data_IF_560720837385
#
_entry.id   IF_560720837385
#
_cell.length_a   1.000
_cell.length_b   1.000
_cell.length_c   1.000
_cell.angle_alpha   90.00
_cell.angle_beta   90.00
_cell.angle_gamma   90.00
#
_symmetry.space_group_name_H-M   'P 1'
#
loop_
_entity.id
_entity.type
_entity.pdbx_description
1 polymer ?
#
# COMPACT_ATOMS: atom_id res chain seq x y z
N UNK A 1 -30.71 45.25 11.81
CA UNK A 1 -30.75 44.18 10.77
C UNK A 1 -29.68 44.50 10.02
N UNK A 2 -28.74 43.75 9.27
CA UNK A 2 -28.41 44.01 8.19
C UNK A 2 -29.04 42.89 7.38
N UNK A 3 -28.82 43.00 5.72
CA UNK A 3 -29.51 42.46 4.84
C UNK A 3 -28.82 40.93 4.52
N UNK A 4 -29.68 40.55 3.42
CA UNK A 4 -29.65 39.35 2.53
C UNK A 4 -28.02 38.80 2.05
N UNK A 5 -27.49 37.80 2.38
CA UNK A 5 -26.19 37.66 1.43
C UNK A 5 -26.84 36.85 0.22
N UNK A 6 -26.87 37.07 -1.40
CA UNK A 6 -26.40 36.30 -2.58
C UNK A 6 -26.06 35.41 -2.71
N UNK A 7 -26.83 34.40 -3.00
CA UNK A 7 -26.07 33.00 -2.91
C UNK A 7 -25.82 32.77 -4.85
N UNK A 8 -24.66 32.86 -5.04
CA UNK A 8 -24.33 32.67 -6.64
C UNK A 8 -24.83 30.99 -6.76
N UNK A 9 -25.19 30.57 -7.82
CA UNK A 9 -25.84 29.51 -8.09
C UNK A 9 -24.39 29.07 -9.16
N UNK A 10 -23.71 27.98 -9.28
CA UNK A 10 -22.55 27.33 -9.81
C UNK A 10 -23.44 25.90 -10.64
N UNK A 11 -23.83 26.20 -12.15
CA UNK A 11 -23.90 25.09 -12.93
C UNK A 11 -22.37 24.66 -12.92
N UNK A 12 -22.94 23.06 -12.79
CA UNK A 12 -21.57 21.95 -13.20
C UNK A 12 -22.24 21.32 -14.39
N UNK A 13 -21.97 21.13 -15.95
CA UNK A 13 -22.63 20.97 -16.89
C UNK A 13 -22.14 19.03 -17.06
N UNK A 14 -22.89 18.31 -16.81
CA UNK A 14 -22.84 16.71 -17.44
C UNK A 14 -22.31 16.89 -19.23
N UNK A 15 -21.53 16.11 -19.64
CA UNK A 15 -21.71 15.11 -20.81
C UNK A 15 -21.32 13.77 -20.01
N UNK A 16 -22.34 13.07 -21.05
CA UNK A 16 -22.62 12.91 -22.31
C UNK A 16 -22.30 11.44 -22.51
N UNK A 17 -23.40 10.40 -22.63
CA UNK A 17 -22.69 9.04 -23.00
C UNK A 17 -22.75 9.08 -24.82
N UNK A 18 -21.59 8.31 -24.95
CA UNK A 18 -21.98 7.10 -26.55
C UNK A 18 -20.82 6.38 -26.84
N UNK A 19 -21.59 4.84 -26.95
CA UNK A 19 -20.67 3.77 -27.27
C UNK A 19 -20.15 3.98 -28.08
N UNK A 20 -18.57 3.26 -28.88
CA UNK A 20 -18.37 3.26 -30.05
C UNK A 20 -17.33 1.74 -29.47
N UNK A 21 -17.38 0.95 -30.31
CA UNK A 21 -16.77 -0.38 -30.59
C UNK A 21 -15.51 -0.27 -31.41
N UNK A 22 -14.50 -0.65 -31.50
CA UNK A 22 -13.43 -0.55 -31.69
C UNK A 22 -12.53 -2.28 -31.24
N UNK A 23 -13.07 -3.10 -32.91
CA UNK A 23 -12.18 -4.37 -32.27
C UNK A 23 -10.85 -4.28 -33.02
N UNK A 24 -10.06 -5.23 -32.44
CA UNK A 24 -8.27 -5.99 -33.21
C UNK A 24 -7.46 -5.39 -32.48
N UNK A 25 -6.29 -6.03 -31.99
CA UNK A 25 -5.77 -7.18 -32.63
C UNK A 25 -4.92 -7.11 -31.26
N UNK A 26 -4.74 -9.25 -31.47
CA UNK A 26 -3.48 -9.38 -30.57
C UNK A 26 -2.04 -9.36 -30.83
N UNK A 27 -1.17 -9.48 -29.65
CA UNK A 27 0.24 -9.28 -30.35
C UNK A 27 0.69 -10.60 -30.56
N UNK A 28 1.19 -10.45 -31.54
CA UNK A 28 1.98 -12.55 -32.10
C UNK A 28 3.36 -12.22 -31.63
N UNK A 29 4.08 -13.16 -30.92
CA UNK A 29 5.54 -12.80 -31.19
C UNK A 29 6.43 -12.52 -32.30
N UNK A 30 7.27 -12.29 -32.73
CA UNK A 30 8.37 -12.50 -33.68
C UNK A 30 9.65 -12.08 -33.04
N UNK A 31 9.98 -13.23 -33.74
CA UNK A 31 11.33 -13.77 -33.92
C UNK A 31 12.41 -13.10 -35.09
N UNK A 32 13.74 -12.93 -35.08
CA UNK A 32 15.07 -12.78 -35.79
C UNK A 32 15.38 -11.37 -36.27
N UNK A 33 16.17 -11.06 -36.47
CA UNK A 33 17.54 -10.83 -37.87
C UNK A 33 17.88 -9.18 -37.50
N UNK A 34 19.28 -9.32 -37.38
CA UNK A 34 19.52 -7.92 -37.69
C UNK A 34 21.38 -7.98 -37.04
N UNK A 35 21.84 -8.64 -37.53
CA UNK A 35 23.84 -8.82 -37.72
C UNK A 35 24.00 -7.34 -37.75
N UNK A 36 24.32 -6.91 -36.90
CA UNK A 36 25.64 -6.18 -37.20
C UNK A 36 26.84 -6.24 -36.77
N UNK A 37 27.99 -6.83 -37.41
CA UNK A 37 29.16 -7.11 -37.73
C UNK A 37 30.14 -5.80 -37.78
N UNK A 38 30.71 -5.51 -36.92
CA UNK A 38 31.88 -4.90 -37.16
C UNK A 38 33.17 -4.73 -36.22
N UNK A 39 34.10 -5.54 -35.83
CA UNK A 39 35.50 -5.63 -36.28
C UNK A 39 36.23 -4.60 -35.28
N UNK A 40 37.28 -5.47 -34.41
CA UNK A 40 38.43 -5.42 -34.72
C UNK A 40 38.80 -4.86 -32.87
N UNK A 41 39.46 -5.19 -32.42
CA UNK A 41 41.17 -5.23 -32.54
C UNK A 41 41.49 -7.01 -31.64
N UNK A 42 42.25 -7.78 -32.31
CA UNK A 42 42.39 -8.71 -31.72
C UNK A 42 44.15 -8.49 -31.80
N UNK A 43 44.80 -8.75 -31.53
CA UNK A 43 47.00 -9.11 -31.07
C UNK A 43 47.18 -7.62 -30.35
N UNK A 44 47.87 -7.78 -29.20
CA UNK A 44 49.26 -8.69 -29.57
C UNK A 44 49.87 -9.14 -28.27
N UNK A 45 49.80 -10.59 -28.45
CA UNK A 45 51.24 -11.65 -27.88
C UNK A 45 51.90 -11.46 -29.05
N UNK A 46 52.83 -11.02 -28.56
CA UNK A 46 54.18 -10.96 -29.70
C UNK A 46 55.25 -10.26 -29.30
N UNK A 47 56.03 -10.65 -28.85
CA UNK A 47 57.72 -10.10 -29.56
C UNK A 47 58.11 -9.13 -29.30
N UNK A 48 58.94 -8.68 -28.35
CA UNK A 48 59.80 -7.27 -27.92
C UNK A 48 61.24 -8.22 -28.21
N UNK A 49 61.84 -8.90 -29.00
CA UNK A 49 62.73 -9.41 -29.58
C UNK A 49 63.47 -8.27 -30.19
N UNK A 50 63.61 -7.22 -29.46
CA UNK A 50 64.49 -6.50 -30.17
C UNK A 50 65.85 -6.48 -30.22
N UNK A 51 66.12 -7.48 -31.31
CA UNK A 51 67.77 -7.39 -32.08
C UNK A 51 68.00 -6.25 -32.25
N UNK A 52 68.73 -5.84 -32.18
CA UNK A 52 69.99 -4.47 -31.87
C UNK A 52 70.75 -4.55 -33.04
N UNK A 53 70.92 -4.31 -34.08
CA UNK A 53 72.17 -4.26 -34.87
C UNK A 53 73.55 -3.76 -34.18
N UNK A 54 74.23 -4.17 -33.55
CA UNK A 54 75.75 -3.63 -33.36
C UNK A 54 76.01 -3.90 -34.09
N UNK A 55 76.72 -2.26 -34.53
CA UNK A 55 78.03 -1.93 -35.54
C UNK A 55 78.91 -1.71 -34.04
N UNK A 56 80.19 -2.40 -34.09
CA UNK A 56 81.38 -1.98 -33.52
C UNK A 56 82.04 -0.68 -33.87
N UNK A 57 82.32 0.45 -33.19
CA UNK A 57 83.31 2.03 -33.24
C UNK A 57 83.70 1.50 -32.12
N UNK A 58 84.74 1.44 -32.05
CA UNK A 58 85.75 1.09 -30.97
C UNK A 58 86.62 2.52 -30.62
N UNK A 59 85.89 2.87 -29.01
CA UNK A 59 85.76 4.56 -28.36
C UNK A 59 85.51 4.41 -26.56
N UNK A 60 86.57 3.97 -25.72
CA UNK A 60 86.26 4.32 -24.61
C UNK A 60 86.03 5.68 -24.53
N UNK A 61 84.95 5.86 -22.85
CA UNK A 61 86.14 5.66 -21.81
C UNK A 61 84.63 4.42 -20.85
N UNK A 62 85.27 3.50 -20.28
CA UNK A 62 84.15 2.78 -18.96
C UNK A 62 84.00 4.04 -17.99
N UNK A 63 82.98 4.18 -17.92
CA UNK A 63 82.27 4.71 -16.75
C UNK A 63 81.26 3.48 -16.34
N UNK A 64 81.40 3.61 -14.77
CA UNK A 64 80.93 2.47 -13.85
C UNK A 64 79.94 1.68 -14.33
N UNK A 65 80.15 0.50 -14.84
CA UNK A 65 78.77 -0.32 -15.05
C UNK A 65 78.06 -0.25 -13.35
N UNK A 66 78.34 -0.41 -12.65
CA UNK A 66 77.76 -1.20 -11.23
C UNK A 66 76.61 0.16 -10.54
N UNK A 67 76.83 1.19 -11.41
CA UNK A 67 76.37 2.47 -10.97
C UNK A 67 74.93 2.48 -11.16
N UNK A 68 74.92 1.97 -12.91
CA UNK A 68 73.66 2.03 -13.89
C UNK A 68 72.78 0.94 -13.62
N UNK A 69 73.39 -0.11 -12.73
CA UNK A 69 72.68 -1.54 -12.79
C UNK A 69 71.83 -1.38 -10.82
N UNK A 70 72.89 -0.26 -10.24
CA UNK A 70 71.86 -0.05 -8.99
C UNK A 70 70.92 0.89 -9.17
N UNK A 71 70.92 1.21 -9.85
CA UNK A 71 69.99 2.43 -10.68
C UNK A 71 68.46 1.43 -11.08
N UNK A 72 68.89 0.51 -11.39
CA UNK A 72 67.70 0.09 -12.68
C UNK A 72 67.45 -0.67 -11.39
N UNK A 73 68.23 -1.76 -10.53
CA UNK A 73 67.87 -2.56 -9.17
C UNK A 73 66.70 -1.49 -8.50
N UNK A 74 67.02 -0.03 -7.94
CA UNK A 74 66.74 0.83 -7.58
C UNK A 74 64.92 1.25 -8.06
N UNK A 75 64.72 1.20 -9.03
CA UNK A 75 63.69 1.25 -9.90
C UNK A 75 62.82 0.34 -9.88
N UNK A 76 63.31 -0.78 -10.19
CA UNK A 76 62.67 -1.83 -10.45
C UNK A 76 61.94 -2.52 -9.04
N UNK A 77 62.89 -1.77 -7.63
CA UNK A 77 62.63 -2.58 -6.26
C UNK A 77 60.66 -1.24 -6.05
N UNK A 78 61.33 -0.05 -6.54
CA UNK A 78 60.05 0.95 -6.15
C UNK A 78 58.87 0.76 -7.07
N UNK A 79 59.40 -0.35 -8.47
CA UNK A 79 58.02 -0.77 -8.60
C UNK A 79 57.29 -1.69 -8.59
N UNK A 80 58.57 -2.28 -7.65
CA UNK A 80 57.99 -3.80 -7.15
C UNK A 80 57.19 -3.90 -5.87
N UNK A 81 57.50 -1.86 -5.15
CA UNK A 81 57.12 -1.94 -4.10
C UNK A 81 55.50 -1.20 -4.26
N UNK A 82 55.18 -0.64 -5.13
CA UNK A 82 54.50 0.03 -6.42
C UNK A 82 53.02 -0.34 -6.67
N UNK A 83 53.36 -1.89 -7.07
CA UNK A 83 52.28 -2.84 -7.25
C UNK A 83 51.80 -3.54 -6.08
N UNK A 84 52.95 -4.10 -5.40
CA UNK A 84 52.36 -4.37 -4.12
C UNK A 84 51.61 -3.69 -3.32
N UNK A 85 51.67 -2.72 -3.05
CA UNK A 85 50.93 -1.33 -2.32
C UNK A 85 49.42 -0.76 -3.11
N UNK A 86 49.21 -1.06 -4.45
CA UNK A 86 48.23 -0.90 -5.63
C UNK A 86 47.41 -2.36 -5.33
N UNK A 87 47.76 -3.10 -4.79
CA UNK A 87 47.54 -4.78 -5.29
C UNK A 87 46.78 -5.20 -3.67
N UNK A 88 47.61 -4.57 -2.48
CA UNK A 88 46.97 -4.14 -1.39
C UNK A 88 45.74 -3.61 -0.81
N UNK A 89 45.74 -1.93 -1.63
CA UNK A 89 44.48 -1.50 -1.95
C UNK A 89 43.42 -1.79 -3.02
N UNK A 90 43.51 -2.45 -3.91
CA UNK A 90 42.34 -2.99 -4.87
C UNK A 90 41.72 -3.94 -3.47
N UNK A 91 42.74 -4.73 -3.08
CA UNK A 91 41.92 -5.89 -2.29
C UNK A 91 41.34 -5.38 -1.03
N UNK A 92 41.32 -4.64 -0.02
CA UNK A 92 40.99 -4.02 0.60
C UNK A 92 39.60 -3.31 0.18
N UNK A 93 39.59 -2.26 -1.10
CA UNK A 93 38.15 -1.80 -1.92
C UNK A 93 37.41 -2.52 -2.23
N UNK A 94 37.87 -4.29 -2.81
CA UNK A 94 37.12 -5.23 -2.79
C UNK A 94 36.55 -5.40 -2.23
N UNK A 95 36.73 -5.85 -0.67
CA UNK A 95 36.74 -5.90 0.64
C UNK A 95 35.52 -5.30 0.74
N UNK A 96 35.48 -3.88 0.66
CA UNK A 96 35.02 -2.97 1.68
C UNK A 96 33.17 -3.06 0.39
N UNK A 97 33.45 -2.91 -1.12
CA UNK A 97 32.77 -2.85 -1.77
C UNK A 97 31.61 -4.10 -1.72
N UNK A 98 32.27 -5.45 -1.27
CA UNK A 98 31.67 -6.40 -1.26
C UNK A 98 30.57 -6.44 0.28
N UNK A 99 31.42 -5.59 1.09
CA UNK A 99 30.39 -5.49 2.48
C UNK A 99 28.91 -4.08 2.14
N UNK A 100 29.49 -3.57 1.82
CA UNK A 100 28.63 -1.86 0.72
C UNK A 100 27.61 -3.01 0.38
N UNK A 101 27.97 -3.84 -0.81
CA UNK A 101 26.84 -4.34 -1.37
C UNK A 101 25.87 -5.07 -0.72
N UNK A 102 26.46 -6.04 0.55
CA UNK A 102 25.64 -7.26 1.47
C UNK A 102 24.86 -6.20 1.92
N UNK A 103 25.40 -4.77 2.54
CA UNK A 103 24.24 -4.16 3.54
C UNK A 103 23.61 -3.54 2.52
N UNK A 104 23.65 -3.13 1.39
CA UNK A 104 23.05 -2.38 0.11
C UNK A 104 21.36 -3.55 0.08
N UNK A 105 21.44 -4.55 0.09
CA UNK A 105 21.05 -5.67 -0.33
C UNK A 105 20.03 -5.83 0.97
N UNK A 106 20.77 -6.01 2.24
CA UNK A 106 19.56 -6.19 3.70
C UNK A 106 18.84 -4.97 3.98
N UNK A 107 19.42 -3.68 3.28
CA UNK A 107 18.48 -2.42 3.06
C UNK A 107 17.45 -2.08 2.18
N UNK A 108 17.67 -2.89 1.62
CA UNK A 108 16.46 -3.22 0.29
C UNK A 108 15.43 -4.52 0.53
N UNK A 109 16.24 -5.14 0.98
CA UNK A 109 14.95 -6.16 1.81
C UNK A 109 14.03 -5.75 3.00
N UNK A 110 14.57 -5.11 3.05
CA UNK A 110 14.15 -4.48 4.90
C UNK A 110 13.34 -3.55 4.28
N UNK A 111 13.20 -2.81 3.30
CA UNK A 111 12.60 -1.64 2.73
C UNK A 111 11.35 -2.53 1.84
N UNK A 112 11.48 -3.73 1.52
CA UNK A 112 10.76 -4.47 0.84
C UNK A 112 9.84 -5.15 1.65
N UNK A 113 10.22 -5.93 2.40
CA UNK A 113 9.21 -6.22 4.09
C UNK A 113 8.56 -5.18 4.37
N UNK A 114 8.83 -4.55 4.89
CA UNK A 114 7.98 -3.06 5.54
C UNK A 114 6.64 -2.44 4.56
N UNK A 115 7.14 -2.46 3.01
CA UNK A 115 6.19 -2.04 1.96
C UNK A 115 5.06 -3.28 2.30
N UNK A 116 5.91 -4.74 2.18
CA UNK A 116 4.56 -5.48 1.76
C UNK A 116 3.61 -5.52 3.53
N UNK A 117 3.98 -5.06 4.64
CA UNK A 117 3.23 -5.38 6.08
C UNK A 117 2.24 -4.21 5.73
N UNK A 118 3.05 -2.49 5.22
CA UNK A 118 1.91 -1.41 5.15
C UNK A 118 1.00 -1.46 4.33
N UNK A 119 1.33 -2.60 3.25
CA UNK A 119 0.23 -2.74 1.64
C UNK A 119 -1.07 -3.77 2.49
N UNK A 120 -0.70 -4.73 3.48
CA UNK A 120 -1.58 -5.43 4.37
C UNK A 120 -2.08 -4.77 5.53
N UNK A 121 -1.68 -3.72 6.06
CA UNK A 121 -2.54 -3.16 7.25
C UNK A 121 -3.71 -2.00 6.61
N UNK A 122 -3.26 -1.57 5.67
CA UNK A 122 -4.16 -1.40 3.99
C UNK A 122 -5.09 -1.55 3.63
N UNK A 123 -4.60 -3.06 3.23
CA UNK A 123 -5.96 -4.12 2.76
C UNK A 123 -6.91 -4.17 3.71
N UNK A 124 -6.59 -4.76 5.24
CA UNK A 124 -7.18 -5.25 6.33
C UNK A 124 -7.73 -3.73 6.95
N UNK A 125 -7.50 -2.62 6.45
CA UNK A 125 -8.24 -1.41 7.33
C UNK A 125 -9.44 -1.12 6.06
N UNK A 126 -8.78 -1.17 4.76
CA UNK A 126 -10.24 -1.11 4.07
C UNK A 126 -11.16 -2.36 3.75
N UNK A 127 -10.69 -3.39 4.15
CA UNK A 127 -12.05 -4.32 4.16
C UNK A 127 -12.71 -4.32 5.91
N UNK A 128 -12.49 -3.55 6.91
CA UNK A 128 -12.57 -3.53 8.24
C UNK A 128 -13.73 -1.92 7.88
N UNK A 129 -13.00 -1.47 7.37
CA UNK A 129 -13.88 -0.25 7.18
C UNK A 129 -15.13 -0.30 6.06
N UNK A 130 -15.29 -1.01 4.98
CA UNK A 130 -16.06 -1.34 4.68
C UNK A 130 -17.02 -2.51 5.57
N UNK A 131 -16.71 -3.33 6.07
CA UNK A 131 -17.71 -4.10 6.89
C UNK A 131 -18.06 -3.06 7.81
N UNK A 132 -17.63 -1.77 8.91
CA UNK A 132 -18.35 -1.09 9.75
C UNK A 132 -19.39 -0.18 8.83
N UNK A 133 -19.09 -0.17 7.34
CA UNK A 133 -19.95 0.87 6.70
C UNK A 133 -21.32 0.26 6.79
N UNK A 134 -21.37 -1.23 6.06
CA UNK A 134 -22.34 -2.21 5.77
C UNK A 134 -23.25 -2.52 7.24
N UNK A 135 -22.28 -2.63 8.46
CA UNK A 135 -23.63 -2.45 9.59
C UNK A 135 -23.89 -1.21 10.07
N UNK A 136 -23.40 -0.13 9.66
CA UNK A 136 -24.08 1.44 9.59
C UNK A 136 -25.19 1.52 9.12
N UNK A 137 -25.13 1.28 7.67
CA UNK A 137 -26.66 0.63 6.64
C UNK A 137 -27.63 -0.12 7.37
N UNK A 138 -27.38 -1.07 7.85
CA UNK A 138 -28.24 -2.23 8.29
C UNK A 138 -28.31 -1.89 9.62
N UNK A 139 -28.10 -1.01 10.66
CA UNK A 139 -28.18 -0.28 11.60
C UNK A 139 -29.35 0.49 11.42
N UNK A 140 -28.75 1.94 10.18
CA UNK A 140 -29.81 2.71 10.13
C UNK A 140 -30.97 2.59 9.33
N UNK A 141 -31.17 1.25 8.55
CA UNK A 141 -32.39 0.94 7.84
C UNK A 141 -33.31 0.32 9.37
N UNK A 142 -32.69 -0.72 10.20
CA UNK A 142 -33.78 -0.86 11.49
C UNK A 142 -34.00 0.14 12.02
N UNK A 143 -33.75 1.10 12.12
CA UNK A 143 -33.89 2.35 13.24
C UNK A 143 -34.83 2.92 12.72
N UNK A 144 -35.08 3.29 10.83
CA UNK A 144 -36.25 3.04 9.88
C UNK A 144 -36.99 2.62 10.31
N UNK A 145 -36.76 1.19 10.21
CA UNK A 145 -37.99 0.18 10.27
C UNK A 145 -39.07 0.44 11.44
N UNK A 146 -38.08 0.55 12.90
CA UNK A 146 -38.50 0.88 14.02
C UNK A 146 -39.51 1.87 14.27
N UNK A 147 -38.77 3.38 13.67
CA UNK A 147 -39.46 4.55 13.45
C UNK A 147 -40.88 4.36 12.69
N UNK A 148 -41.37 3.37 11.50
CA UNK A 148 -42.24 3.44 10.75
C UNK A 148 -43.23 2.32 11.83
N UNK A 149 -43.01 1.64 12.38
CA UNK A 149 -43.24 0.34 13.30
C UNK A 149 -44.19 1.31 14.07
N UNK A 150 -43.17 1.70 15.11
CA UNK A 150 -43.94 2.84 15.84
C UNK A 150 -44.93 3.88 15.51
N UNK A 151 -44.59 4.17 14.39
CA UNK A 151 -46.00 5.30 14.28
C UNK A 151 -47.26 4.67 13.68
N UNK A 152 -47.00 3.37 13.36
CA UNK A 152 -47.82 2.71 13.06
C UNK A 152 -48.85 2.36 14.27
N UNK A 153 -47.99 2.03 15.08
CA UNK A 153 -48.80 1.11 16.33
C UNK A 153 -49.47 2.67 16.76
N UNK A 154 -49.10 3.88 17.04
CA UNK A 154 -49.38 5.05 17.94
C UNK A 154 -50.72 5.42 16.91
N UNK A 155 -50.29 5.28 15.81
CA UNK A 155 -51.80 5.31 15.21
C UNK A 155 -53.13 4.71 15.15
N UNK A 156 -52.89 3.36 15.15
CA UNK A 156 -53.79 2.36 15.81
C UNK A 156 -53.91 2.22 17.28
N UNK A 157 -53.20 2.90 18.14
CA UNK A 157 -53.34 3.35 19.59
C UNK A 157 -54.04 4.67 19.76
N UNK A 158 -54.37 5.25 18.91
CA UNK A 158 -55.41 6.98 19.36
C UNK A 158 -56.65 6.24 18.79
N UNK A 159 -56.70 5.68 17.28
CA UNK A 159 -57.59 5.44 17.08
C UNK A 159 -58.97 4.29 17.65
N UNK A 160 -58.26 3.17 18.18
CA UNK A 160 -58.87 2.47 19.00
C UNK A 160 -59.15 3.13 20.16
N UNK A 161 -58.37 4.57 21.07
CA UNK A 161 -59.35 5.53 21.95
C UNK A 161 -60.47 6.14 21.43
N UNK A 162 -60.26 6.73 20.09
CA UNK A 162 -61.09 7.57 19.70
C UNK A 162 -62.32 6.50 19.92
N UNK A 163 -62.60 5.12 19.27
CA UNK A 163 -63.63 4.44 19.28
C UNK A 163 -64.42 3.75 20.47
N UNK A 164 -63.55 3.64 21.17
CA UNK A 164 -63.27 2.50 22.33
C UNK A 164 -64.42 2.93 23.64
N UNK A 165 -64.59 4.60 23.70
CA UNK A 165 -65.15 4.77 25.45
C UNK A 165 -66.08 4.40 25.59
N UNK A 166 -66.94 4.10 24.56
CA UNK A 166 -68.28 3.57 25.03
C UNK A 166 -68.82 2.38 24.53
N UNK A 167 -68.39 1.67 23.52
CA UNK A 167 -68.83 0.44 22.69
C UNK A 167 -69.26 -0.95 23.12
N UNK A 168 -67.82 -0.64 23.32
CA UNK A 168 -68.06 -2.95 24.15
C UNK A 168 -68.92 -3.41 24.90
N UNK A 169 -68.35 -2.83 25.83
CA UNK A 169 -69.54 -2.88 27.73
C UNK A 169 -71.10 -2.50 26.95
N UNK A 170 -71.23 -1.79 26.23
CA UNK A 170 -72.39 -1.04 26.38
C UNK A 170 -72.81 -2.28 25.25
N UNK A 171 -72.51 -2.78 24.05
CA UNK A 171 -72.74 -3.60 23.49
C UNK A 171 -73.10 -4.89 24.11
N UNK A 172 -72.16 -5.27 25.14
CA UNK A 172 -72.59 -6.75 26.10
C UNK A 172 -73.89 -6.48 26.97
N UNK A 173 -73.92 -4.97 27.40
CA UNK A 173 -74.67 -5.10 28.68
C UNK A 173 -76.74 -4.77 27.65
N UNK A 174 -76.83 -4.53 26.48
CA UNK A 174 -77.79 -4.62 25.87
C UNK A 174 -78.77 -5.92 25.26
N UNK A 175 -77.42 -6.55 25.19
CA UNK A 175 -78.29 -8.50 24.50
C UNK A 175 -79.01 -8.49 23.33
N UNK A 176 -78.88 -7.42 22.62
CA UNK A 176 -79.52 -7.08 21.23
C UNK A 176 -79.62 -8.08 20.50
N UNK A 177 -77.96 -9.05 20.16
CA UNK A 177 -77.87 -9.96 18.79
C UNK A 177 -76.47 -10.36 19.73
N UNK A 178 -76.07 -11.58 20.48
CA UNK A 178 -75.24 -12.74 20.98
C UNK A 178 -74.49 -13.44 19.53
N UNK A 179 -74.80 -13.15 18.55
CA UNK A 179 -73.71 -13.71 17.42
C UNK A 179 -72.66 -12.45 17.04
N UNK A 180 -73.59 -11.13 16.93
CA UNK A 180 -72.83 -10.16 16.41
C UNK A 180 -71.81 -9.52 17.52
N UNK A 181 -72.03 -9.84 18.56
CA UNK A 181 -71.26 -9.80 19.64
C UNK A 181 -69.77 -10.82 20.28
N UNK A 182 -70.40 -11.97 19.71
CA UNK A 182 -69.28 -13.04 19.52
C UNK A 182 -68.36 -12.95 18.43
N UNK A 183 -68.40 -12.01 16.82
CA UNK A 183 -67.86 -11.77 15.99
C UNK A 183 -66.88 -10.89 16.21
N UNK A 184 -67.48 -9.59 16.99
CA UNK A 184 -66.53 -8.48 17.20
C UNK A 184 -65.37 -8.63 17.98
N UNK A 185 -66.02 -9.82 18.99
CA UNK A 185 -64.61 -10.47 20.51
C UNK A 185 -63.70 -10.90 19.14
N UNK A 186 -63.79 -11.65 18.60
CA UNK A 186 -63.00 -12.76 18.11
C UNK A 186 -62.34 -12.04 17.17
N UNK A 187 -62.69 -10.47 16.50
CA UNK A 187 -62.02 -9.53 15.95
C UNK A 187 -61.21 -8.90 16.63
N UNK A 188 -61.50 -8.81 17.73
CA UNK A 188 -60.28 -7.94 18.77
C UNK A 188 -59.31 -8.43 19.50
N UNK A 189 -59.93 -9.83 19.16
CA UNK A 189 -58.50 -11.24 19.62
C UNK A 189 -57.48 -11.07 18.51
N UNK A 190 -57.76 -11.11 17.36
CA UNK A 190 -57.03 -10.82 15.97
C UNK A 190 -56.16 -9.70 15.73
N UNK A 191 -57.08 -8.30 16.35
CA UNK A 191 -56.46 -7.45 16.04
C UNK A 191 -55.19 -7.54 17.46
N UNK A 192 -55.85 -8.11 18.47
CA UNK A 192 -54.61 -8.03 19.91
C UNK A 192 -53.60 -8.78 19.61
N UNK A 193 -54.32 -10.23 18.74
CA UNK A 193 -52.82 -11.04 18.17
C UNK A 193 -51.46 -10.25 17.42
N UNK A 194 -52.08 -9.40 16.37
CA UNK A 194 -50.96 -8.87 15.46
C UNK A 194 -50.69 -7.55 16.17
N UNK A 195 -51.25 -6.69 16.71
CA UNK A 195 -50.21 -6.13 17.37
C UNK A 195 -49.41 -6.09 18.93
N UNK A 196 -49.31 -7.61 19.08
CA UNK A 196 -48.35 -8.07 20.12
C UNK A 196 -47.44 -8.91 19.34
N UNK A 197 -47.26 -9.40 17.92
CA UNK A 197 -46.95 -9.80 17.12
C UNK A 197 -45.79 -8.05 16.44
N UNK A 198 -46.24 -7.09 16.16
CA UNK A 198 -45.85 -6.01 15.96
C UNK A 198 -44.78 -5.84 17.11
N UNK A 199 -45.57 -5.51 18.17
CA UNK A 199 -44.57 -5.11 19.48
C UNK A 199 -43.33 -6.40 19.56
N UNK A 200 -43.50 -7.36 19.40
CA UNK A 200 -42.28 -8.22 19.20
C UNK A 200 -41.24 -7.71 18.37
N UNK A 201 -41.66 -7.82 16.99
CA UNK A 201 -40.73 -7.53 15.78
C UNK A 201 -40.22 -5.76 16.18
N UNK A 202 -40.43 -5.06 16.71
CA UNK A 202 -39.45 -4.06 17.18
C UNK A 202 -39.00 -4.22 18.06
N UNK A 203 -38.95 -4.91 19.37
CA UNK A 203 -38.26 -5.39 20.35
C UNK A 203 -37.03 -6.00 19.82
N UNK A 204 -37.42 -7.30 18.87
CA UNK A 204 -36.58 -7.45 18.09
C UNK A 204 -35.61 -6.83 17.57
N UNK A 205 -35.94 -5.84 16.50
CA UNK A 205 -35.24 -4.63 15.83
C UNK A 205 -34.47 -4.08 16.66
N UNK A 206 -34.80 -3.70 17.82
CA UNK A 206 -34.20 -2.61 18.66
C UNK A 206 -32.80 -3.05 19.75
N UNK A 207 -33.19 -4.62 20.08
CA UNK A 207 -32.11 -5.73 20.15
C UNK A 207 -31.43 -6.07 19.31
N UNK A 208 -31.43 -6.36 18.03
CA UNK A 208 -30.73 -5.74 16.93
C UNK A 208 -29.89 -4.74 16.21
N UNK A 209 -30.00 -3.76 16.33
CA UNK A 209 -29.48 -2.75 17.11
C UNK A 209 -28.93 -2.15 18.00
N UNK A 210 -29.26 -2.39 19.26
CA UNK A 210 -27.87 -2.67 20.37
C UNK A 210 -26.82 -3.23 19.66
N UNK A 211 -27.03 -4.83 19.21
CA UNK A 211 -26.08 -5.47 19.04
C UNK A 211 -25.09 -5.09 17.65
N UNK A 212 -25.81 -4.08 16.79
CA UNK A 212 -25.10 -3.41 15.90
C UNK A 212 -24.09 -2.54 15.94
N UNK A 213 -25.07 -1.68 17.44
CA UNK A 213 -23.77 -0.59 18.09
C UNK A 213 -22.94 -1.47 18.86
N UNK A 214 -22.33 -3.02 19.16
CA UNK A 214 -21.44 -3.10 20.09
C UNK A 214 -20.99 -4.14 18.43
N UNK A 215 -20.81 -4.17 17.53
CA UNK A 215 -20.36 -4.80 16.62
C UNK A 215 -19.41 -3.45 16.17
N UNK A 216 -20.23 -2.36 15.50
CA UNK A 216 -19.49 -0.76 15.04
C UNK A 216 -18.44 -0.86 16.27
N UNK A 217 -18.62 -0.58 17.58
CA UNK A 217 -17.51 -0.46 18.58
C UNK A 217 -16.92 -0.91 18.36
N UNK A 218 -17.13 -2.56 18.01
CA UNK A 218 -15.29 -3.21 17.96
C UNK A 218 -14.72 -2.77 16.67
N UNK A 219 -15.58 -2.52 15.80
CA UNK A 219 -15.16 -2.10 14.26
C UNK A 219 -14.43 -1.05 13.99
N UNK A 220 -14.52 -0.06 15.16
CA UNK A 220 -14.03 1.44 15.50
C UNK A 220 -12.76 1.19 15.88
N UNK A 221 -12.66 -0.04 17.05
CA UNK A 221 -11.73 -0.23 18.03
C UNK A 221 -10.51 -0.79 17.07
N UNK A 222 -10.94 -1.53 16.39
CA UNK A 222 -9.72 -2.80 15.12
C UNK A 222 -9.06 -1.89 14.23
N UNK A 223 -9.89 -0.87 13.60
CA UNK A 223 -9.97 0.63 12.78
C UNK A 223 -8.56 1.15 13.35
N UNK A 224 -8.98 1.33 14.55
CA UNK A 224 -7.99 2.60 15.34
C UNK A 224 -6.36 1.84 15.90
N UNK A 225 -6.59 0.43 15.99
CA UNK A 225 -5.05 0.00 16.28
C UNK A 225 -4.58 -0.31 14.82
N UNK A 226 -5.31 -0.02 13.90
CA UNK A 226 -4.33 -0.72 12.35
C UNK A 226 -4.29 0.86 12.05
N UNK A 227 -4.62 1.49 12.56
CA UNK A 227 -4.36 3.33 12.24
C UNK A 227 -3.20 3.66 13.01
N UNK A 228 -2.73 2.95 13.99
CA UNK A 228 -1.81 2.91 14.53
C UNK A 228 -0.50 2.35 14.43
N UNK A 229 -0.91 0.75 13.87
CA UNK A 229 0.29 -0.24 13.14
C UNK A 229 0.34 0.48 12.04
N UNK A 230 -0.36 1.17 11.07
CA UNK A 230 -0.09 1.83 9.77
C UNK A 230 1.04 3.46 9.96
N UNK A 231 1.04 3.86 10.91
CA UNK A 231 1.65 5.14 11.77
C UNK A 231 3.31 4.10 11.61
N UNK A 232 2.97 3.41 12.86
CA UNK A 232 4.25 2.54 13.31
C UNK A 232 4.84 2.12 11.65
N UNK A 233 4.56 1.28 10.60
CA UNK A 233 5.17 0.96 9.18
C UNK A 233 5.49 2.32 8.61
N UNK A 234 4.68 3.35 8.69
CA UNK A 234 5.93 4.31 8.14
C UNK A 234 6.55 5.25 8.49
N UNK A 235 6.62 4.47 10.06
CA UNK A 235 7.85 5.26 10.45
C UNK A 235 9.01 4.53 10.60
N UNK A 236 8.81 2.96 10.27
CA UNK A 236 9.90 2.22 9.74
C UNK A 236 10.09 2.30 8.62
N UNK A 237 9.50 2.30 7.53
CA UNK A 237 9.54 2.54 6.19
C UNK A 237 10.81 3.72 5.73
N UNK A 238 10.29 5.10 6.50
CA UNK A 238 11.40 6.04 6.29
C UNK A 238 12.65 5.92 7.35
N UNK A 239 12.96 4.97 8.34
CA UNK A 239 14.21 4.34 8.95
C UNK A 239 14.96 3.63 8.07
N UNK A 240 14.19 2.91 7.54
CA UNK A 240 14.91 1.91 5.83
C UNK A 240 15.50 3.00 4.67
N UNK A 241 14.28 3.41 4.36
CA UNK A 241 14.97 4.22 3.46
C UNK A 241 15.82 4.99 3.71
N UNK A 242 16.24 6.01 5.15
CA UNK A 242 17.19 6.33 5.37
C UNK A 242 18.64 5.71 5.61
N UNK A 243 18.53 4.52 5.95
CA UNK A 243 19.60 3.52 5.92
C UNK A 243 19.89 2.89 4.49
N UNK A 244 18.95 2.78 3.77
CA UNK A 244 19.32 2.67 2.49
C UNK A 244 19.72 3.71 1.94
N UNK A 245 19.56 5.15 1.52
CA UNK A 245 19.89 6.19 1.10
C UNK A 245 21.78 6.71 1.64
N UNK A 246 22.12 6.17 3.11
CA UNK A 246 23.19 6.19 3.67
C UNK A 246 24.14 5.06 2.23
N UNK A 247 24.10 3.78 2.51
CA UNK A 247 24.71 2.91 2.02
C UNK A 247 24.67 3.37 0.55
N UNK A 248 23.43 3.71 0.06
CA UNK A 248 24.38 4.06 -1.16
C UNK A 248 25.36 5.18 -1.67
N UNK A 249 25.14 6.31 -0.77
CA UNK A 249 25.96 7.70 -0.61
C UNK A 249 27.23 6.76 -0.85
N UNK A 250 27.56 6.00 0.29
CA UNK A 250 28.75 5.54 0.77
C UNK A 250 29.08 4.63 -1.06
N UNK A 251 28.48 3.87 -1.03
CA UNK A 251 29.06 3.50 -2.90
C UNK A 251 29.45 4.56 -3.89
N UNK A 252 28.59 5.31 -3.97
CA UNK A 252 28.68 6.48 -4.48
C UNK A 252 30.05 7.06 -4.26
N UNK A 253 30.82 7.41 -2.98
CA UNK A 253 31.71 8.10 -2.73
C UNK A 253 32.79 6.67 -2.79
N UNK A 254 32.84 5.37 -2.48
CA UNK A 254 33.96 4.54 -3.19
C UNK A 254 34.10 4.14 -4.28
N UNK A 255 33.08 4.86 -5.38
CA UNK A 255 33.21 4.44 -6.90
C UNK A 255 34.06 5.74 -7.28
N UNK A 256 33.83 6.91 -6.98
CA UNK A 256 34.48 8.38 -7.02
C UNK A 256 35.63 8.07 -6.91
N UNK A 257 36.16 8.00 -5.68
CA UNK A 257 37.54 7.46 -5.60
C UNK A 257 37.99 6.62 -5.66
N UNK A 258 37.42 5.18 -5.94
CA UNK A 258 38.39 4.05 -7.45
C UNK A 258 38.60 4.97 -9.13
N UNK A 259 37.88 6.46 -9.41
CA UNK A 259 38.13 6.66 -10.67
C UNK A 259 39.36 7.93 -10.20
N UNK A 260 39.02 8.67 -9.68
CA UNK A 260 40.68 9.25 -9.43
C UNK A 260 41.47 9.01 -9.10
N UNK A 261 41.51 7.52 -8.43
CA UNK A 261 42.84 6.87 -8.47
C UNK A 261 43.47 5.80 -9.90
N UNK A 262 42.43 5.79 -10.61
CA UNK A 262 42.81 5.56 -11.85
C UNK A 262 43.20 6.20 -12.85
N UNK A 263 43.05 7.17 -12.62
CA UNK A 263 43.61 8.89 -13.53
C UNK A 263 44.73 9.64 -12.99
N UNK A 264 44.98 8.78 -11.79
CA UNK A 264 46.92 9.42 -11.54
C UNK A 264 47.90 8.59 -11.97
#
# INVERSE_FOLDING_TARGET
MPGPKKAAHYSVPVPGSTPGGVRLGRPRPRAQGGAWAARGVLLLAGALALVIWVSPSPGAPAGRPEADARKAEAELQSVKAEIERITREVSAEQVERDQLTTELKSAELSVGKVRAALAEVRRERAERAARRAELAAEKHQREGEVREKRAALAGQLRAAYTIGRQEPLKLLLNQKDPALAGRIFAYYGYFGRARAAQIRLIEEDVQRIAELEGELDAEDQQLAELERQQRAQLHQLELSRVERSHVLASLEAQSHTRAQNLER
#
